data_IF_440197163546
#
_entry.id   IF_440197163546
#
_cell.length_a   1.000
_cell.length_b   1.000
_cell.length_c   1.000
_cell.angle_alpha   90.00
_cell.angle_beta   90.00
_cell.angle_gamma   90.00
#
_symmetry.space_group_name_H-M   'P 1'
#
loop_
_entity.id
_entity.type
_entity.pdbx_description
1 polymer ?
#
# COMPACT_ATOMS: atom_id res chain seq x y z
N UNK A 1 -2.12 -3.55 -30.13
CA UNK A 1 -2.61 -4.09 -28.96
C UNK A 1 -3.35 -4.99 -29.04
N UNK A 2 -2.67 -6.36 -28.09
CA UNK A 2 -2.92 -7.33 -28.24
C UNK A 2 -3.66 -7.62 -26.69
N UNK A 3 -4.82 -7.50 -26.62
CA UNK A 3 -5.63 -7.76 -25.41
C UNK A 3 -5.37 -9.05 -24.55
N UNK A 4 -5.30 -9.03 -23.49
CA UNK A 4 -5.19 -10.54 -23.13
C UNK A 4 -6.18 -10.92 -21.51
N UNK A 5 -7.29 -12.00 -21.33
CA UNK A 5 -7.37 -11.91 -19.95
C UNK A 5 -6.41 -11.91 -18.79
N UNK A 6 -6.80 -11.57 -17.76
CA UNK A 6 -5.94 -12.02 -16.72
C UNK A 6 -6.77 -12.30 -15.91
N UNK A 7 -6.39 -13.07 -14.47
CA UNK A 7 -7.26 -12.98 -13.27
C UNK A 7 -5.93 -12.93 -12.10
N UNK A 8 -6.57 -12.04 -11.32
CA UNK A 8 -6.20 -11.49 -9.82
C UNK A 8 -6.43 -12.13 -8.77
N UNK A 9 -6.11 -12.44 -7.86
CA UNK A 9 -6.94 -12.42 -6.68
C UNK A 9 -6.49 -10.69 -5.96
N UNK A 10 -7.55 -9.92 -5.74
CA UNK A 10 -7.29 -8.85 -5.33
C UNK A 10 -8.29 -8.27 -4.19
N UNK A 11 -7.37 -8.54 -3.06
CA UNK A 11 -8.03 -7.56 -1.48
C UNK A 11 -9.32 -9.00 -1.39
N UNK A 12 -8.81 -10.34 -1.44
CA UNK A 12 -9.14 -11.14 -1.27
C UNK A 12 -10.50 -12.01 -2.50
N UNK A 13 -10.50 -11.53 -3.25
CA UNK A 13 -11.58 -11.42 -4.69
C UNK A 13 -11.28 -12.00 -5.98
N UNK A 14 -10.97 -13.07 -6.32
CA UNK A 14 -11.00 -13.12 -7.60
C UNK A 14 -11.47 -12.28 -8.47
N UNK A 15 -10.53 -11.16 -9.31
CA UNK A 15 -11.31 -10.40 -10.53
C UNK A 15 -10.63 -10.33 -12.11
N UNK A 16 -11.59 -10.47 -12.54
CA UNK A 16 -10.94 -10.65 -14.28
C UNK A 16 -10.87 -9.05 -15.15
N UNK A 17 -9.96 -8.97 -15.55
CA UNK A 17 -10.01 -8.18 -16.65
C UNK A 17 -9.15 -8.24 -17.93
N UNK A 18 -9.50 -7.40 -18.75
CA UNK A 18 -8.56 -7.14 -19.86
C UNK A 18 -7.25 -6.18 -19.74
N UNK A 19 -6.28 -6.73 -20.24
CA UNK A 19 -5.06 -5.93 -20.03
C UNK A 19 -4.38 -6.08 -21.11
N UNK A 20 -3.20 -4.85 -21.20
CA UNK A 20 -2.31 -5.16 -22.37
C UNK A 20 -1.21 -5.50 -21.77
N UNK A 21 -0.36 -7.12 -22.00
CA UNK A 21 0.69 -7.57 -20.98
C UNK A 21 2.22 -6.86 -20.97
N UNK A 22 2.37 -6.05 -22.95
CA UNK A 22 3.05 -5.70 -22.99
C UNK A 22 3.22 -4.40 -22.52
N UNK A 23 2.21 -3.35 -22.42
CA UNK A 23 2.17 -1.81 -21.98
C UNK A 23 1.62 -1.49 -21.19
N UNK A 24 0.75 -2.06 -20.36
CA UNK A 24 -0.24 -1.76 -19.46
C UNK A 24 0.89 -2.17 -17.79
N UNK A 25 0.83 -1.34 -17.17
CA UNK A 25 1.30 -1.13 -15.60
C UNK A 25 0.22 -1.75 -15.13
N UNK A 26 0.90 -2.52 -13.93
CA UNK A 26 -0.12 -2.71 -12.90
C UNK A 26 -0.87 -2.32 -12.31
N UNK A 27 -0.57 -0.37 -11.42
CA UNK A 27 -0.76 0.95 -11.12
C UNK A 27 -1.92 1.34 -12.16
N UNK A 28 -2.09 1.11 -13.27
CA UNK A 28 -2.74 1.58 -14.36
C UNK A 28 -4.30 0.61 -13.92
N UNK A 29 -4.23 -0.30 -14.25
CA UNK A 29 -4.82 -1.77 -14.39
C UNK A 29 -5.38 -1.81 -13.14
N UNK A 30 -4.93 -1.53 -12.01
CA UNK A 30 -5.57 -1.42 -10.59
C UNK A 30 -6.47 -0.16 -10.61
N UNK A 31 -6.07 1.05 -10.99
CA UNK A 31 -6.78 2.17 -10.72
C UNK A 31 -8.16 2.05 -11.90
N UNK A 32 -7.71 1.44 -13.00
CA UNK A 32 -9.14 1.31 -13.91
C UNK A 32 -9.94 0.55 -13.59
N UNK A 33 -9.71 -0.96 -12.97
CA UNK A 33 -10.44 -1.13 -12.29
C UNK A 33 -11.35 -0.51 -10.71
N UNK A 34 -11.01 0.45 -10.84
CA UNK A 34 -11.67 1.40 -9.55
C UNK A 34 -11.01 1.51 -8.33
N UNK A 35 -9.49 0.89 -8.35
CA UNK A 35 -8.79 0.94 -7.32
C UNK A 35 -8.30 1.82 -6.80
N UNK A 36 -8.65 3.33 -6.92
CA UNK A 36 -7.71 4.68 -6.82
C UNK A 36 -6.72 5.11 -5.50
N UNK A 37 -7.21 4.22 -4.60
CA UNK A 37 -6.00 4.58 -3.00
C UNK A 37 -4.54 3.88 -3.72
N UNK A 38 -4.08 3.46 -5.03
CA UNK A 38 -3.05 3.30 -5.91
C UNK A 38 -2.99 4.43 -6.06
N UNK A 39 -2.13 5.24 -5.59
CA UNK A 39 -1.52 7.07 -6.32
C UNK A 39 -0.39 6.55 -7.05
N UNK A 40 -0.19 7.37 -8.08
CA UNK A 40 0.99 7.48 -8.91
C UNK A 40 1.24 8.93 -8.92
N UNK A 41 2.11 8.69 -7.89
CA UNK A 41 2.81 10.28 -8.05
C UNK A 41 3.84 10.88 -8.44
N UNK A 42 5.10 9.66 -8.91
CA UNK A 42 6.31 9.84 -9.79
C UNK A 42 6.33 9.29 -10.91
N UNK A 43 5.36 8.34 -11.37
CA UNK A 43 5.72 7.04 -12.25
C UNK A 43 6.66 6.07 -12.41
N UNK A 44 7.83 6.26 -11.95
CA UNK A 44 8.98 5.51 -12.04
C UNK A 44 9.56 5.46 -10.45
N UNK A 45 8.38 4.68 -9.78
CA UNK A 45 9.27 3.80 -8.65
C UNK A 45 9.86 4.55 -7.58
N UNK A 46 10.11 6.01 -7.26
CA UNK A 46 10.87 6.37 -6.41
C UNK A 46 9.80 7.03 -5.14
N UNK A 47 8.96 7.04 -5.14
CA UNK A 47 7.89 8.12 -4.23
C UNK A 47 7.18 7.00 -3.84
N UNK A 48 7.09 5.92 -3.73
CA UNK A 48 6.11 4.68 -2.82
C UNK A 48 4.87 5.05 -2.96
N UNK A 49 4.29 5.88 -3.42
CA UNK A 49 2.81 6.39 -3.28
C UNK A 49 2.23 5.02 -3.87
N UNK A 50 2.97 4.60 -5.08
CA UNK A 50 2.04 3.50 -5.56
C UNK A 50 1.65 2.19 -5.00
N UNK A 51 2.60 2.09 -3.88
CA UNK A 51 2.60 0.76 -2.94
C UNK A 51 1.45 0.00 -3.33
N UNK A 52 2.05 -1.08 -3.06
CA UNK A 52 0.65 -2.38 -2.88
C UNK A 52 1.32 -3.94 -2.27
N UNK A 53 0.91 -4.90 -2.12
CA UNK A 53 1.60 -6.20 -1.79
C UNK A 53 1.18 -6.88 -2.33
N UNK A 54 2.10 -7.49 -3.32
CA UNK A 54 1.78 -8.75 -4.21
C UNK A 54 2.58 -9.85 -3.68
N UNK A 55 1.52 -10.53 -3.23
CA UNK A 55 2.06 -11.85 -2.68
C UNK A 55 2.81 -11.99 -1.61
N UNK A 56 2.40 -10.92 -0.71
CA UNK A 56 3.05 -10.67 0.75
C UNK A 56 4.16 -10.00 0.90
N UNK A 57 4.78 -8.94 -0.64
CA UNK A 57 5.63 -8.30 -0.86
C UNK A 57 5.51 -7.25 -1.26
N UNK A 58 6.09 -6.09 -0.46
CA UNK A 58 5.39 -4.32 -0.70
C UNK A 58 5.80 -4.49 -2.17
N UNK A 59 5.73 -3.63 -3.41
CA UNK A 59 6.11 -3.55 -4.42
C UNK A 59 5.57 -2.40 -4.90
N UNK A 60 6.42 -1.60 -6.12
CA UNK A 60 5.91 -0.18 -6.23
C UNK A 60 5.04 -0.79 -7.84
N UNK A 61 3.85 -0.55 -7.96
CA UNK A 61 3.12 -0.92 -9.08
C UNK A 61 3.19 -0.06 -10.26
N UNK A 62 3.66 1.18 -10.35
CA UNK A 62 4.10 1.90 -11.12
C UNK A 62 5.26 1.46 -12.06
N UNK A 63 6.36 0.52 -11.39
CA UNK A 63 7.26 0.15 -12.14
C UNK A 63 7.30 -1.27 -12.88
N UNK A 64 5.76 -1.38 -12.25
CA UNK A 64 5.90 -3.62 -12.65
C UNK A 64 4.95 -3.61 -13.79
N UNK A 65 5.26 -4.33 -14.93
CA UNK A 65 4.59 -3.98 -15.67
C UNK A 65 3.38 -5.51 -15.60
N UNK A 66 2.38 -5.72 -15.90
CA UNK A 66 1.36 -6.65 -15.99
C UNK A 66 2.10 -8.06 -16.84
N UNK A 67 2.68 -8.46 -17.67
CA UNK A 67 3.22 -9.49 -18.21
C UNK A 67 4.29 -10.12 -16.99
N UNK A 68 4.76 -9.12 -16.06
CA UNK A 68 5.51 -9.75 -14.90
C UNK A 68 4.39 -10.02 -13.73
N UNK A 69 3.46 -10.49 -13.71
CA UNK A 69 2.52 -10.70 -12.81
C UNK A 69 1.83 -12.26 -13.09
N UNK A 70 2.36 -12.65 -12.15
CA UNK A 70 1.41 -14.39 -12.40
C UNK A 70 -0.01 -14.34 -12.37
N UNK A 71 -0.85 -15.14 -13.34
CA UNK A 71 -2.00 -15.32 -12.84
C UNK A 71 -2.52 -15.76 -11.52
N UNK A 72 -3.48 -15.49 -10.57
CA UNK A 72 -3.92 -15.69 -9.66
C UNK A 72 -2.71 -14.88 -8.20
N UNK A 73 -2.40 -14.39 -8.71
CA UNK A 73 -1.51 -13.69 -7.69
C UNK A 73 -1.91 -12.78 -7.02
N UNK A 74 -2.08 -12.69 -5.02
CA UNK A 74 -2.60 -12.13 -4.32
C UNK A 74 -2.00 -10.11 -4.51
N UNK A 75 -2.69 -9.84 -4.56
CA UNK A 75 -2.88 -8.39 -4.53
C UNK A 75 -3.60 -7.74 -3.10
N UNK A 76 -2.80 -7.19 -2.29
CA UNK A 76 -3.50 -6.27 -1.45
C UNK A 76 -3.41 -4.63 -1.63
N UNK A 77 -4.66 -3.74 -1.42
CA UNK A 77 -4.01 -2.35 -1.59
C UNK A 77 -4.76 -1.45 -0.48
N UNK A 78 -4.95 -0.66 -0.48
CA UNK A 78 -5.36 0.32 0.70
C UNK A 78 -6.66 -0.03 1.10
N UNK A 79 -7.70 -0.19 -0.09
CA UNK A 79 -9.25 -0.79 0.10
C UNK A 79 -9.55 -2.16 0.55
N UNK A 80 -8.00 -2.77 0.70
CA UNK A 80 -8.45 -4.34 1.34
C UNK A 80 -7.86 -3.88 2.85
N UNK A 81 -7.63 -3.38 3.28
CA UNK A 81 -6.72 -3.12 4.51
C UNK A 81 -7.94 -3.05 5.39
N UNK A 82 -8.63 -1.90 5.12
CA UNK A 82 -10.02 -1.59 5.40
C UNK A 82 -11.01 -1.14 5.51
N UNK A 83 -12.12 -0.83 5.38
CA UNK A 83 -13.57 -0.62 5.79
C UNK A 83 -13.91 1.01 6.08
N UNK A 84 -14.68 1.85 5.34
CA UNK A 84 -15.51 2.95 5.99
C UNK A 84 -16.40 2.51 7.27
N UNK A 85 -16.48 1.57 7.10
CA UNK A 85 -17.77 1.01 8.16
C UNK A 85 -16.82 0.09 9.69
N UNK A 86 -15.71 -0.41 8.86
CA UNK A 86 -14.18 -1.18 9.75
C UNK A 86 -12.81 -0.64 9.62
N UNK A 87 -12.55 0.63 10.26
CA UNK A 87 -11.19 0.77 9.96
C UNK A 87 -10.20 -0.12 10.95
N UNK A 88 -9.41 -0.61 9.90
CA UNK A 88 -7.75 -0.91 10.67
C UNK A 88 -7.43 0.14 11.24
N UNK A 89 -6.46 -0.44 12.76
CA UNK A 89 -5.73 0.42 13.81
C UNK A 89 -4.94 1.25 12.96
N UNK A 90 -3.95 0.89 12.36
CA UNK A 90 -3.28 1.93 11.19
C UNK A 90 -4.35 3.43 10.72
N UNK A 91 -5.21 2.63 10.45
CA UNK A 91 -6.22 3.91 9.70
C UNK A 91 -6.99 4.79 10.87
N UNK A 92 -6.97 4.41 11.71
CA UNK A 92 -7.60 5.19 13.01
C UNK A 92 -6.35 5.71 13.88
N UNK A 93 -4.87 4.80 13.71
CA UNK A 93 -4.00 5.52 14.51
C UNK A 93 -3.01 6.97 12.88
N UNK A 94 -3.21 6.77 11.60
CA UNK A 94 -3.35 7.69 11.47
C UNK A 94 -3.62 9.30 11.71
N UNK A 95 -5.31 8.88 11.73
CA UNK A 95 -5.99 10.27 11.84
C UNK A 95 -5.81 10.90 13.50
N UNK A 96 -5.75 9.59 14.41
CA UNK A 96 -4.94 10.03 15.79
C UNK A 96 -4.05 10.95 15.89
N UNK A 97 -2.71 10.65 15.37
CA UNK A 97 -1.80 11.15 15.47
C UNK A 97 -1.39 12.43 14.74
N UNK A 98 -2.51 12.74 13.41
CA UNK A 98 -2.31 13.72 12.82
C UNK A 98 -1.24 13.88 11.59
N UNK A 99 -0.79 12.52 11.24
CA UNK A 99 -0.04 11.78 10.15
C UNK A 99 -0.76 12.12 8.25
N UNK A 100 -1.55 13.09 8.63
CA UNK A 100 -2.12 13.44 7.20
C UNK A 100 -2.31 15.25 7.23
N UNK A 101 -1.77 15.52 5.94
CA UNK A 101 -2.03 16.85 5.53
C UNK A 101 -2.34 16.49 3.97
N UNK A 102 -2.36 16.79 2.97
CA UNK A 102 -2.05 16.56 1.61
C UNK A 102 -2.97 15.01 1.43
N UNK A 103 -2.51 14.18 2.38
CA UNK A 103 -3.60 13.07 2.19
C UNK A 103 -2.74 11.85 1.51
N UNK A 104 -2.57 12.57 -0.02
CA UNK A 104 -1.36 11.74 -1.15
C UNK A 104 -1.15 10.71 -1.32
N UNK A 105 0.29 10.45 0.11
CA UNK A 105 1.40 9.53 0.23
C UNK A 105 0.25 8.35 0.91
N UNK A 106 -0.54 9.50 1.69
CA UNK A 106 -1.07 7.91 3.00
C UNK A 106 -1.54 6.48 2.72
N UNK A 107 -2.32 6.58 1.44
CA UNK A 107 -2.64 4.98 1.40
C UNK A 107 -0.90 3.73 0.93
N UNK A 108 -0.20 4.54 0.26
CA UNK A 108 1.00 3.71 -0.06
C UNK A 108 1.72 3.75 1.30
N UNK A 109 1.63 4.73 2.31
CA UNK A 109 2.36 4.26 3.75
C UNK A 109 1.43 3.70 4.33
N UNK A 110 0.45 3.56 4.46
CA UNK A 110 -0.19 2.37 5.13
C UNK A 110 0.17 1.14 4.12
N UNK A 111 -0.12 1.16 3.38
CA UNK A 111 0.26 -0.16 2.75
C UNK A 111 1.36 -1.23 3.00
N UNK A 112 2.64 0.26 3.34
CA UNK A 112 3.89 -0.19 3.35
C UNK A 112 4.19 -0.51 5.01
N UNK A 113 3.00 0.31 5.90
CA UNK A 113 3.16 0.10 7.72
C UNK A 113 2.80 -1.43 7.62
N UNK A 114 1.41 -1.94 7.09
CA UNK A 114 0.45 -3.20 7.15
C UNK A 114 1.64 -3.96 6.92
N UNK A 115 2.06 -3.76 5.90
CA UNK A 115 3.18 -4.95 5.59
C UNK A 115 4.07 -5.53 6.33
N UNK A 116 4.71 -4.17 7.43
CA UNK A 116 5.93 -4.43 8.20
C UNK A 116 5.56 -5.05 9.53
N UNK A 117 4.26 -4.57 9.99
CA UNK A 117 3.34 -4.65 11.03
C UNK A 117 3.23 -6.78 11.10
N UNK A 118 2.66 -7.12 9.96
CA UNK A 118 2.58 -8.46 9.45
C UNK A 118 3.47 -9.13 9.67
N UNK A 119 4.95 -8.65 9.93
CA UNK A 119 6.22 -9.56 9.59
C UNK A 119 6.99 -9.19 11.28
N UNK A 120 6.59 -7.75 11.77
CA UNK A 120 7.01 -7.68 12.97
C UNK A 120 6.41 -6.77 13.39
N UNK A 121 5.21 -7.24 14.78
CA UNK A 121 4.19 -7.02 15.32
C UNK A 121 4.90 -5.70 16.33
N UNK A 122 6.19 -5.30 16.80
CA UNK A 122 6.75 -4.65 17.80
C UNK A 122 8.21 -4.13 17.05
N UNK A 123 7.93 -3.37 16.31
CA UNK A 123 8.89 -2.41 15.95
C UNK A 123 9.42 -1.15 16.33
N UNK A 124 10.95 -0.88 16.52
CA UNK A 124 11.43 0.26 16.97
C UNK A 124 11.40 1.37 15.98
N UNK A 125 11.33 2.49 16.70
CA UNK A 125 11.16 3.94 15.55
C UNK A 125 11.92 3.98 14.73
N UNK A 126 13.32 3.33 14.97
CA UNK A 126 14.18 3.01 13.60
C UNK A 126 14.02 2.11 12.38
N UNK A 127 13.60 1.31 13.40
CA UNK A 127 12.77 -0.06 11.95
C UNK A 127 12.05 0.20 11.30
N UNK A 128 11.01 1.32 11.67
CA UNK A 128 10.11 2.02 10.51
C UNK A 128 10.51 2.39 9.66
N UNK A 129 11.69 3.72 10.76
CA UNK A 129 11.95 4.60 9.31
C UNK A 129 12.80 3.62 8.52
N UNK A 130 13.49 3.03 8.80
CA UNK A 130 14.55 2.10 7.70
C UNK A 130 13.70 1.33 6.71
N UNK A 131 12.61 0.65 7.52
CA UNK A 131 10.86 0.12 6.76
C UNK A 131 10.81 1.39 4.82
N UNK A 132 10.49 2.59 5.52
CA UNK A 132 9.90 3.28 4.77
C UNK A 132 11.16 3.80 3.89
N UNK A 133 12.13 3.64 4.17
CA UNK A 133 13.16 3.87 3.34
C UNK A 133 13.86 2.88 2.19
N UNK A 134 13.13 1.61 2.86
CA UNK A 134 13.48 0.66 2.03
C UNK A 134 12.61 0.23 1.11
N UNK A 135 11.22 0.44 1.35
CA UNK A 135 10.01 1.12 0.50
C UNK A 135 10.09 1.72 -0.44
N UNK A 136 10.39 3.65 -0.15
CA UNK A 136 10.92 4.56 -0.55
C UNK A 136 9.67 4.78 -0.66
N UNK A 137 8.72 4.95 0.91
CA UNK A 137 7.43 5.76 0.72
C UNK A 137 8.23 7.64 1.49
N UNK A 138 8.05 8.32 0.07
CA UNK A 138 7.70 9.73 0.79
C UNK A 138 7.26 10.84 0.73
N UNK A 139 6.79 11.51 1.72
CA UNK A 139 5.52 12.81 1.77
C UNK A 139 6.28 13.86 1.74
N UNK A 140 5.94 14.64 0.51
CA UNK A 140 6.51 16.22 0.09
C UNK A 140 5.76 16.91 1.27
N UNK A 141 4.76 17.17 2.37
CA UNK A 141 4.39 17.57 3.29
C UNK A 141 5.03 17.30 4.30
N UNK A 142 6.07 16.05 4.17
CA UNK A 142 7.23 15.96 5.68
C UNK A 142 6.50 15.38 7.09
N UNK A 143 5.63 14.95 6.88
CA UNK A 143 5.07 14.82 8.26
C UNK A 143 5.35 13.35 8.34
N UNK A 144 6.81 12.56 8.73
CA UNK A 144 7.47 11.78 8.73
C UNK A 144 7.42 11.42 10.56
N UNK A 145 7.49 12.16 11.36
CA UNK A 145 7.27 12.03 12.58
C UNK A 145 6.02 11.63 12.97
N UNK A 146 4.65 12.48 12.60
CA UNK A 146 3.62 12.03 12.98
C UNK A 146 3.16 10.38 12.42
N UNK A 147 3.95 10.22 11.25
CA UNK A 147 3.71 8.96 10.09
C UNK A 147 4.33 7.90 11.42
N UNK A 148 5.29 8.25 11.65
CA UNK A 148 6.24 6.86 12.72
C UNK A 148 5.42 7.18 13.59
N UNK A 149 4.94 7.89 14.50
CA UNK A 149 3.93 8.40 15.24
C UNK A 149 2.90 7.00 15.39
N UNK A 150 2.12 7.48 14.29
CA UNK A 150 1.08 6.44 13.88
C UNK A 150 1.14 5.17 13.65
N UNK A 151 2.29 4.61 13.07
CA UNK A 151 2.38 3.08 13.34
C UNK A 151 3.44 2.65 14.46
N UNK A 152 3.84 3.36 15.55
CA UNK A 152 4.10 2.84 17.11
C UNK A 152 2.83 2.86 17.53
N UNK A 153 1.92 3.93 17.70
CA UNK A 153 0.50 3.97 17.90
C UNK A 153 -0.32 2.35 17.42
N UNK A 154 -0.60 2.67 16.55
CA UNK A 154 -1.65 1.52 15.30
C UNK A 154 -0.24 -0.04 15.93
N UNK A 155 0.80 -0.53 16.43
CA UNK A 155 1.65 -1.83 16.72
C UNK A 155 0.85 -1.87 17.91
N UNK A 156 0.87 -0.91 19.21
CA UNK A 156 0.67 -0.75 20.61
C UNK A 156 -1.16 -1.42 20.48
N UNK A 157 -1.73 -1.34 19.89
CA UNK A 157 -3.10 -1.52 19.55
C UNK A 157 -3.47 -3.05 19.50
N UNK A 158 -2.40 -3.45 18.10
CA UNK A 158 -2.81 -4.37 17.38
C UNK A 158 -2.04 -5.65 18.23
N UNK A 159 -1.24 -5.48 19.02
CA UNK A 159 -0.54 -6.33 20.22
C UNK A 159 -1.90 -6.74 21.60
N UNK A 160 -2.93 -5.67 21.62
CA UNK A 160 -3.46 -5.62 23.06
C UNK A 160 -3.10 -4.68 23.32
N UNK A 161 -2.17 -3.83 23.33
CA UNK A 161 -1.69 -2.88 24.64
C UNK A 161 -2.63 -1.58 25.09
N UNK A 162 -3.74 -1.33 26.00
CA UNK A 162 -4.68 -0.43 25.83
C UNK A 162 -3.53 0.78 25.75
N UNK A 163 -4.11 1.65 24.81
CA UNK A 163 -3.86 3.24 25.08
C UNK A 163 -4.43 4.00 25.71
#
# INVERSE_FOLDING_TARGET
MKLRKMMLNINGVDRMFMCDPENDKLSDVLRRIGLTGVKVGCGTGVCGSCSIILNGQVIRSCTKKISQVEEYSKITTIEGIGTPQHLHPLQVAWMNCGAVQCGFCVPGFIVSAYALLEQNPDPTREEVRDWFQKTRNVCRCTGYKQIVDAVMAAAKVMRGECS
#
